data_IF_526697558389
#
_entry.id   IF_526697558389
#
_cell.length_a   1.000
_cell.length_b   1.000
_cell.length_c   1.000
_cell.angle_alpha   90.00
_cell.angle_beta   90.00
_cell.angle_gamma   90.00
#
_symmetry.space_group_name_H-M   'P 1'
#
loop_
_entity.id
_entity.type
_entity.pdbx_description
1 polymer ?
#
# COMPACT_ATOMS: atom_id res chain seq x y z
N UNK A 1 68.86 59.01 8.81
CA UNK A 1 70.31 58.07 8.94
C UNK A 1 69.43 56.64 9.94
N UNK A 2 69.98 55.52 8.58
CA UNK A 2 69.23 54.45 9.66
C UNK A 2 70.33 53.38 10.78
N UNK A 3 69.56 52.77 11.30
CA UNK A 3 70.01 51.51 11.36
C UNK A 3 69.14 50.21 11.62
N UNK A 4 69.21 49.18 11.29
CA UNK A 4 68.64 48.05 11.18
C UNK A 4 67.86 47.53 12.30
N UNK A 5 66.19 46.98 12.45
CA UNK A 5 66.28 45.95 13.60
C UNK A 5 65.64 44.71 12.39
N UNK A 6 65.87 43.83 13.18
CA UNK A 6 65.83 42.00 12.52
C UNK A 6 64.09 41.87 12.86
N UNK A 7 63.43 41.37 11.59
CA UNK A 7 62.00 41.12 11.85
C UNK A 7 62.48 39.42 12.10
N UNK A 8 61.99 38.77 12.20
CA UNK A 8 61.67 37.10 12.49
C UNK A 8 60.94 37.02 13.42
N UNK A 9 59.52 36.44 12.70
CA UNK A 9 58.36 36.29 13.82
C UNK A 9 57.26 35.59 12.98
N UNK A 10 56.90 34.42 12.81
CA UNK A 10 56.37 33.33 11.85
C UNK A 10 55.12 33.70 12.34
N UNK A 11 54.08 33.00 11.31
CA UNK A 11 53.12 33.61 11.36
C UNK A 11 52.02 32.35 11.80
N UNK A 12 50.81 32.41 12.66
CA UNK A 12 50.12 31.58 13.41
C UNK A 12 49.78 30.62 12.72
N UNK A 13 49.97 29.02 13.11
CA UNK A 13 49.73 28.32 12.30
C UNK A 13 47.99 28.24 12.03
N UNK A 14 47.25 28.36 10.88
CA UNK A 14 45.95 28.39 11.03
C UNK A 14 45.48 26.82 11.67
N UNK A 15 44.31 27.05 12.15
CA UNK A 15 43.73 25.45 12.89
C UNK A 15 43.17 24.73 11.44
N UNK A 16 43.55 24.28 10.43
CA UNK A 16 42.82 23.55 9.46
C UNK A 16 42.72 22.15 9.69
N UNK A 17 41.71 21.58 10.86
CA UNK A 17 41.27 20.48 10.90
C UNK A 17 40.13 20.51 12.00
N UNK A 18 39.05 21.16 11.30
CA UNK A 18 37.29 20.59 11.40
C UNK A 18 36.99 20.81 10.58
N UNK A 19 37.18 20.00 9.07
CA UNK A 19 36.37 18.90 8.30
C UNK A 19 36.48 17.62 7.49
N UNK A 20 36.22 16.55 8.77
CA UNK A 20 35.88 15.56 8.21
C UNK A 20 35.01 14.93 8.65
N UNK A 21 34.29 14.24 7.39
CA UNK A 21 33.32 12.94 7.83
C UNK A 21 31.80 13.84 7.94
N UNK A 22 31.66 14.95 7.02
CA UNK A 22 30.39 14.46 6.46
C UNK A 22 30.24 13.81 4.84
N UNK A 23 29.87 12.33 5.30
CA UNK A 23 29.79 11.76 4.54
C UNK A 23 28.43 11.84 3.61
N UNK A 24 28.40 12.59 1.91
CA UNK A 24 27.40 13.12 1.43
C UNK A 24 26.41 11.68 0.78
N UNK A 25 25.35 11.73 1.70
CA UNK A 25 24.64 10.74 1.76
C UNK A 25 23.98 10.82 0.39
N UNK A 26 24.27 9.67 -0.41
CA UNK A 26 23.68 9.68 -1.93
C UNK A 26 22.03 9.43 -1.65
N UNK A 27 21.35 9.89 -2.36
CA UNK A 27 19.88 10.44 -2.66
C UNK A 27 19.77 9.01 -2.78
N UNK A 28 18.65 8.44 -1.97
CA UNK A 28 18.17 7.04 -2.94
C UNK A 28 16.68 7.66 -3.28
N UNK A 29 16.63 6.84 -4.69
CA UNK A 29 15.36 7.34 -5.02
C UNK A 29 14.13 7.06 -3.67
N UNK A 30 13.80 6.30 -3.30
CA UNK A 30 12.79 6.59 -1.96
C UNK A 30 12.81 8.03 -0.97
N UNK A 31 13.84 8.53 -1.23
CA UNK A 31 13.91 9.94 -0.99
C UNK A 31 12.84 10.85 -1.49
N UNK A 32 13.00 10.36 -3.10
CA UNK A 32 11.93 11.15 -3.26
C UNK A 32 10.39 10.74 -3.26
N UNK A 33 9.17 11.76 -3.54
CA UNK A 33 8.14 11.28 -3.85
C UNK A 33 7.33 11.12 -4.74
N UNK A 34 6.62 10.05 -5.66
CA UNK A 34 6.19 9.89 -6.97
C UNK A 34 5.24 11.29 -6.30
N UNK A 35 4.70 11.91 -7.84
CA UNK A 35 3.96 12.81 -8.11
C UNK A 35 3.52 12.66 -9.36
N UNK A 36 2.03 13.25 -9.04
CA UNK A 36 1.17 12.79 -10.55
C UNK A 36 1.75 14.14 -11.35
N UNK A 37 1.80 14.25 -12.75
CA UNK A 37 2.01 15.12 -13.79
C UNK A 37 1.15 16.46 -13.75
N UNK A 38 -0.19 16.04 -12.60
CA UNK A 38 -1.09 17.24 -12.81
C UNK A 38 -2.06 16.90 -11.54
N UNK A 39 -2.42 17.36 -10.79
CA UNK A 39 -3.65 17.61 -9.70
C UNK A 39 -4.59 16.11 -10.40
N UNK A 40 -5.32 15.52 -9.31
CA UNK A 40 -6.44 15.03 -9.56
C UNK A 40 -7.73 16.02 -9.93
N UNK A 41 -8.89 15.46 -11.02
CA UNK A 41 -9.81 16.61 -11.21
C UNK A 41 -10.74 16.42 -10.16
N UNK A 42 -11.66 17.86 -9.90
CA UNK A 42 -12.44 17.54 -9.46
C UNK A 42 -13.93 16.61 -10.01
N UNK A 43 -14.44 15.79 -9.30
CA UNK A 43 -15.61 14.83 -9.65
C UNK A 43 -16.78 15.61 -9.59
N UNK A 44 -17.77 15.72 -10.85
CA UNK A 44 -19.44 15.96 -10.38
C UNK A 44 -19.96 15.81 -9.02
N UNK A 45 -20.65 16.36 -8.42
CA UNK A 45 -21.16 16.07 -7.45
C UNK A 45 -22.05 14.58 -7.33
N UNK A 46 -22.11 13.23 -6.37
CA UNK A 46 -22.95 11.88 -6.33
C UNK A 46 -23.08 11.52 -5.13
N UNK A 47 -22.84 10.25 -5.00
CA UNK A 47 -23.28 9.46 -3.72
C UNK A 47 -21.68 9.20 -3.43
N UNK A 48 -21.46 7.83 -2.97
CA UNK A 48 -20.04 7.77 -2.02
C UNK A 48 -18.86 7.70 -3.24
N UNK A 49 -18.82 7.51 -3.83
CA UNK A 49 -18.05 7.67 -4.98
C UNK A 49 -16.60 9.01 -4.70
N UNK A 50 -15.28 8.68 -5.09
CA UNK A 50 -14.57 9.61 -5.08
C UNK A 50 -14.24 10.21 -3.51
N UNK A 51 -15.28 9.75 -2.17
CA UNK A 51 -15.07 10.75 -1.24
C UNK A 51 -14.01 10.50 -0.16
N UNK A 52 -12.67 9.59 -0.62
CA UNK A 52 -11.91 8.95 0.16
C UNK A 52 -11.96 8.23 0.97
N UNK A 53 -13.02 7.70 1.72
CA UNK A 53 -13.62 6.85 2.60
C UNK A 53 -14.85 5.36 2.18
N UNK A 54 -14.43 4.20 2.29
CA UNK A 54 -15.31 3.31 2.32
C UNK A 54 -15.78 2.89 3.63
N UNK A 55 -16.69 2.34 3.51
CA UNK A 55 -17.33 1.95 4.75
C UNK A 55 -17.72 0.08 4.30
N UNK A 56 -16.89 -0.46 5.60
CA UNK A 56 -17.22 -1.99 5.26
C UNK A 56 -17.91 -2.82 6.36
N UNK A 57 -19.08 -2.06 6.68
CA UNK A 57 -20.17 -2.37 7.62
C UNK A 57 -19.94 -2.11 9.09
N UNK A 58 -19.92 -0.62 9.24
CA UNK A 58 -19.27 -0.57 10.43
C UNK A 58 -17.42 -0.37 11.11
N UNK A 59 -16.68 -0.49 10.11
CA UNK A 59 -15.43 -0.16 10.02
C UNK A 59 -14.97 0.77 8.79
N UNK A 60 -15.00 1.78 8.98
CA UNK A 60 -14.59 3.00 7.93
C UNK A 60 -13.05 3.11 7.54
N UNK A 61 -12.84 3.08 6.18
CA UNK A 61 -11.47 2.83 6.08
C UNK A 61 -10.77 4.37 5.10
N UNK A 62 -10.29 4.82 5.38
CA UNK A 62 -9.69 5.59 4.50
C UNK A 62 -8.01 5.82 3.95
N UNK A 63 -7.23 6.26 2.97
CA UNK A 63 -6.04 5.80 2.31
C UNK A 63 -5.14 7.09 2.95
N UNK A 64 -3.89 6.74 3.34
CA UNK A 64 -3.25 7.69 3.81
C UNK A 64 -1.80 7.62 2.53
N UNK A 65 -1.46 8.42 2.30
CA UNK A 65 -0.19 8.51 1.69
C UNK A 65 1.14 9.36 1.76
N UNK A 66 1.11 10.30 3.02
CA UNK A 66 1.50 11.18 3.90
C UNK A 66 2.46 10.19 5.08
N UNK A 67 3.56 9.75 4.95
CA UNK A 67 4.60 9.33 5.64
C UNK A 67 5.84 9.72 6.49
N UNK A 68 6.16 9.61 7.57
CA UNK A 68 7.88 9.76 8.01
C UNK A 68 8.55 8.17 8.48
N UNK A 69 9.47 8.51 7.32
CA UNK A 69 10.44 7.34 7.95
C UNK A 69 10.90 7.09 9.80
N UNK A 70 11.10 6.12 9.81
CA UNK A 70 11.11 5.35 11.21
C UNK A 70 12.87 4.98 11.53
N UNK A 71 12.47 3.82 10.20
CA UNK A 71 14.23 2.71 9.78
C UNK A 71 14.08 2.40 8.33
N UNK A 72 15.74 2.87 7.98
CA UNK A 72 15.78 2.38 6.59
C UNK A 72 17.39 1.26 6.83
N UNK A 73 17.28 0.44 6.18
CA UNK A 73 18.55 -0.28 5.48
C UNK A 73 18.81 -0.10 4.20
N UNK A 74 20.22 -0.28 4.22
CA UNK A 74 21.08 0.19 2.83
C UNK A 74 21.45 -1.02 2.04
N UNK A 75 21.18 -2.21 2.28
CA UNK A 75 21.99 -3.66 2.02
C UNK A 75 20.97 -4.28 2.15
N UNK A 76 20.56 -5.30 1.14
CA UNK A 76 19.76 -6.18 0.61
C UNK A 76 18.68 -6.12 0.36
N UNK A 77 17.72 -6.84 -0.08
CA UNK A 77 16.28 -6.42 -1.20
C UNK A 77 16.54 -6.02 -2.81
N UNK A 78 15.35 -6.26 -3.64
CA UNK A 78 16.17 -5.58 -4.58
C UNK A 78 16.97 -4.77 -4.84
N UNK A 79 17.71 -5.15 -6.11
CA UNK A 79 18.84 -4.63 -6.36
C UNK A 79 19.95 -4.50 -5.45
N UNK A 80 20.05 -5.07 -4.21
CA UNK A 80 21.13 -4.68 -2.68
C UNK A 80 20.83 -3.35 -1.94
N UNK A 81 19.82 -2.75 -2.73
CA UNK A 81 19.36 -1.24 -2.20
C UNK A 81 18.63 -0.94 -0.80
N UNK A 82 18.48 -2.18 -0.48
CA UNK A 82 17.42 -2.13 1.13
C UNK A 82 16.25 -1.68 1.00
N UNK A 83 15.78 -1.26 2.10
CA UNK A 83 14.47 -1.07 2.43
C UNK A 83 14.00 0.40 3.01
N UNK A 84 13.40 1.01 3.40
CA UNK A 84 12.95 1.91 4.50
C UNK A 84 11.32 1.81 4.83
N UNK A 85 11.06 2.42 5.86
CA UNK A 85 9.81 1.74 6.76
C UNK A 85 9.58 3.31 7.21
N UNK A 86 8.12 3.01 7.00
CA UNK A 86 7.42 4.85 7.50
C UNK A 86 5.90 4.52 8.13
N UNK A 87 5.99 5.54 9.36
CA UNK A 87 4.76 5.53 9.96
C UNK A 87 3.59 6.45 9.28
N UNK A 88 2.66 5.67 8.88
CA UNK A 88 1.62 6.95 8.39
C UNK A 88 1.19 8.40 9.00
N UNK A 89 1.25 9.24 8.98
CA UNK A 89 1.03 10.51 9.34
C UNK A 89 -0.21 11.24 8.86
N UNK A 90 -0.74 12.29 9.51
CA UNK A 90 -2.07 13.26 8.78
C UNK A 90 -3.14 12.39 8.80
N UNK A 91 -3.37 11.52 9.71
CA UNK A 91 -4.67 10.73 9.52
C UNK A 91 -5.73 11.19 9.46
N UNK A 92 -6.97 11.02 8.84
CA UNK A 92 -8.23 12.00 9.01
C UNK A 92 -8.96 11.12 10.42
N UNK A 93 -9.44 12.97 11.16
CA UNK A 93 -10.17 13.04 11.95
C UNK A 93 -11.57 11.53 12.86
N UNK A 94 -10.48 10.76 13.82
CA UNK A 94 -11.27 9.78 14.66
C UNK A 94 -10.74 8.58 13.50
N UNK A 95 -9.61 8.37 12.64
CA UNK A 95 -9.28 7.26 12.18
C UNK A 95 -7.77 6.95 12.90
N UNK A 96 -7.25 5.78 12.96
CA UNK A 96 -6.59 5.15 13.95
C UNK A 96 -5.64 3.91 12.43
N UNK A 97 -4.20 4.41 13.35
CA UNK A 97 -3.35 3.42 11.85
C UNK A 97 -3.39 2.03 12.29
N UNK A 98 -3.61 1.14 11.78
CA UNK A 98 -3.58 -0.16 11.63
C UNK A 98 -2.52 -1.21 11.27
N UNK A 99 -1.34 -0.18 10.79
CA UNK A 99 0.34 -0.75 10.78
C UNK A 99 0.93 0.42 9.97
N UNK A 100 2.30 -0.05 10.03
CA UNK A 100 3.27 0.59 9.04
C UNK A 100 3.00 0.20 7.53
N UNK A 101 4.21 1.06 6.67
CA UNK A 101 4.67 1.34 5.49
C UNK A 101 5.61 0.46 5.54
N UNK A 102 6.56 0.33 4.11
CA UNK A 102 7.24 -0.37 3.62
C UNK A 102 7.64 -0.77 2.54
N UNK A 103 8.84 -0.26 1.65
CA UNK A 103 9.29 -0.19 0.52
C UNK A 103 10.83 -0.73 0.24
N UNK A 104 10.78 -1.43 -1.09
CA UNK A 104 12.29 -1.02 -1.51
C UNK A 104 13.42 0.33 -1.66
N UNK A 105 14.19 0.61 -1.70
CA UNK A 105 14.86 1.65 -1.65
C UNK A 105 14.83 1.97 -2.88
N UNK A 106 15.13 1.30 -4.46
CA UNK A 106 15.15 1.14 -5.94
C UNK A 106 14.12 1.68 -6.44
N UNK A 107 13.22 3.02 -5.89
CA UNK A 107 11.61 3.19 -6.53
C UNK A 107 11.54 4.59 -5.50
N UNK A 108 10.93 5.71 -6.27
CA UNK A 108 10.26 6.98 -5.64
C UNK A 108 9.42 6.71 -4.85
N UNK A 109 8.82 6.98 -3.02
CA UNK A 109 8.16 6.59 -2.45
C UNK A 109 6.56 6.98 -2.87
N UNK A 110 5.91 5.51 -3.20
CA UNK A 110 4.78 5.71 -4.12
C UNK A 110 3.57 5.15 -3.08
N UNK A 111 4.06 4.57 -2.21
CA UNK A 111 2.68 3.91 -1.09
C UNK A 111 1.69 4.21 -0.82
N UNK A 112 1.15 3.97 0.06
CA UNK A 112 -0.27 3.61 0.52
C UNK A 112 -0.50 3.00 1.49
N UNK A 113 -1.68 3.37 2.83
CA UNK A 113 -1.72 2.41 3.61
C UNK A 113 -3.55 2.93 4.00
N UNK A 114 -4.25 1.48 4.27
CA UNK A 114 -5.58 1.83 4.83
C UNK A 114 -5.75 2.17 6.65
N UNK A 115 -6.04 2.95 6.72
CA UNK A 115 -6.57 3.48 8.48
C UNK A 115 -7.78 3.30 8.69
N UNK A 116 -8.33 3.06 9.67
CA UNK A 116 -9.70 2.63 10.33
C UNK A 116 -10.59 3.24 10.91
N UNK A 117 -11.40 3.70 10.86
CA UNK A 117 -12.03 4.15 12.14
C UNK A 117 -13.55 3.29 12.12
N UNK A 118 -14.01 3.16 13.48
CA UNK A 118 -15.34 2.59 14.33
C UNK A 118 -16.23 3.35 14.19
N UNK A 119 -17.12 2.60 13.71
CA UNK A 119 -18.55 3.10 13.68
C UNK A 119 -19.76 2.40 13.86
N UNK A 120 -19.22 0.95 14.58
CA UNK A 120 -20.34 0.52 15.18
C UNK A 120 -20.51 0.39 16.53
N UNK A 121 -21.27 -0.89 17.02
CA UNK A 121 -21.91 -0.44 18.42
C UNK A 121 -20.77 -0.50 19.31
N UNK A 122 -20.63 0.04 20.64
CA UNK A 122 -19.88 0.59 21.52
C UNK A 122 -19.76 -0.68 22.15
N UNK A 123 -20.71 -1.70 22.27
CA UNK A 123 -20.64 -2.83 22.78
C UNK A 123 -19.89 -3.96 22.54
N UNK A 124 -19.47 -3.86 21.08
CA UNK A 124 -18.77 -4.49 20.03
C UNK A 124 -18.24 -3.82 18.66
N UNK A 125 -17.01 -3.35 19.52
CA UNK A 125 -16.47 -2.30 18.51
C UNK A 125 -15.57 -3.17 17.48
N UNK A 126 -15.27 -2.16 16.44
CA UNK A 126 -14.89 -3.11 15.19
C UNK A 126 -13.42 -3.17 15.59
N UNK A 127 -12.65 -2.10 15.79
CA UNK A 127 -10.95 -1.46 16.32
C UNK A 127 -11.04 -1.77 18.15
N UNK A 128 -10.10 -2.14 17.99
CA UNK A 128 -9.47 -2.20 19.70
C UNK A 128 -7.65 -1.79 19.86
N UNK A 129 -7.15 -1.89 20.71
CA UNK A 129 -5.59 -1.98 21.19
C UNK A 129 -5.30 -3.34 21.57
N UNK A 130 -3.99 -3.65 21.01
CA UNK A 130 -3.57 -4.28 21.32
C UNK A 130 -3.36 -5.04 23.05
N UNK A 131 -3.25 -5.87 23.30
CA UNK A 131 -2.60 -6.12 24.71
C UNK A 131 -1.07 -5.51 24.87
N UNK A 132 -0.33 -6.07 24.13
CA UNK A 132 0.96 -6.51 24.06
C UNK A 132 1.28 -6.22 23.09
N UNK A 133 3.08 -6.02 22.39
CA UNK A 133 3.94 -6.50 21.15
C UNK A 133 4.58 -7.78 21.43
N UNK A 134 4.79 -8.31 20.66
CA UNK A 134 5.60 -9.20 20.24
C UNK A 134 6.61 -8.66 19.36
N UNK A 135 8.03 -8.77 19.43
CA UNK A 135 9.13 -9.07 19.08
C UNK A 135 9.11 -9.70 17.90
N UNK A 136 9.37 -9.57 16.80
CA UNK A 136 9.38 -10.37 15.29
C UNK A 136 10.77 -10.20 14.57
N UNK A 137 11.29 -9.02 14.40
CA UNK A 137 12.49 -8.85 14.24
C UNK A 137 13.46 -8.33 15.35
N UNK A 138 14.48 -7.95 14.97
CA UNK A 138 15.52 -6.91 15.02
C UNK A 138 16.71 -6.86 14.11
N UNK A 139 17.20 -5.42 13.55
CA UNK A 139 18.67 -5.55 12.85
C UNK A 139 19.74 -5.73 14.19
N UNK A 140 19.87 -5.66 15.54
CA UNK A 140 20.57 -5.75 16.64
C UNK A 140 21.29 -6.79 16.59
N UNK A 141 23.03 -6.55 16.36
CA UNK A 141 23.93 -7.61 15.77
C UNK A 141 23.58 -8.60 14.90
N UNK A 142 23.31 -8.12 13.68
CA UNK A 142 22.64 -8.43 12.71
C UNK A 142 23.61 -7.56 11.33
N UNK A 143 24.22 -7.98 10.80
CA UNK A 143 25.24 -7.20 9.40
C UNK A 143 24.39 -6.94 8.30
N UNK A 144 23.98 -5.44 9.00
CA UNK A 144 22.41 -4.68 8.18
C UNK A 144 23.43 -2.86 8.06
N UNK A 145 23.23 -3.45 7.15
CA UNK A 145 24.26 -1.24 6.42
C UNK A 145 22.69 -0.48 7.21
N UNK A 146 22.98 0.09 7.82
CA UNK A 146 21.69 1.41 8.95
C UNK A 146 22.70 2.77 9.51
N UNK A 147 21.52 3.15 9.78
CA UNK A 147 22.00 4.31 10.77
C UNK A 147 22.05 4.13 11.90
N UNK A 148 21.10 3.07 12.51
CA UNK A 148 20.47 2.91 13.72
C UNK A 148 19.43 1.91 13.73
N UNK A 149 19.32 0.53 14.75
CA UNK A 149 18.87 -0.58 15.13
C UNK A 149 17.47 -0.28 14.23
N UNK A 150 16.97 -1.22 13.70
CA UNK A 150 15.51 -1.57 13.63
C UNK A 150 14.53 -2.19 14.35
N UNK A 151 13.55 -2.13 14.96
CA UNK A 151 13.04 -3.47 15.65
C UNK A 151 11.44 -3.76 15.27
N UNK A 152 10.91 -4.42 14.81
CA UNK A 152 9.75 -4.53 14.03
C UNK A 152 9.30 -5.71 14.87
N UNK A 153 8.05 -4.85 15.48
CA UNK A 153 6.75 -5.52 16.38
C UNK A 153 5.17 -5.92 15.70
N UNK A 154 4.94 -6.60 16.18
CA UNK A 154 3.52 -7.47 15.98
C UNK A 154 2.44 -6.81 17.22
N UNK A 155 1.76 -6.30 16.77
CA UNK A 155 0.59 -6.15 18.18
C UNK A 155 -0.09 -7.26 18.35
N UNK A 156 0.04 -7.87 19.32
CA UNK A 156 -0.88 -9.14 20.34
C UNK A 156 -2.24 -8.54 20.51
N UNK A 157 -3.12 -8.87 19.66
CA UNK A 157 -4.57 -8.44 19.69
C UNK A 157 -5.41 -9.37 20.92
N UNK A 158 -6.77 -8.74 21.30
CA UNK A 158 -7.67 -9.20 21.78
C UNK A 158 -8.20 -10.44 21.17
N UNK A 159 -8.63 -11.46 21.85
CA UNK A 159 -9.43 -12.75 21.78
C UNK A 159 -11.07 -11.94 20.74
N UNK A 160 -10.95 -12.23 19.66
CA UNK A 160 -11.94 -12.05 18.26
C UNK A 160 -11.41 -10.74 17.70
N UNK A 161 -10.17 -10.79 17.87
CA UNK A 161 -9.26 -9.92 17.07
C UNK A 161 -8.35 -9.97 16.33
N UNK A 162 -7.81 -9.04 15.08
CA UNK A 162 -6.75 -9.43 14.55
C UNK A 162 -5.50 -8.83 14.17
N UNK A 163 -4.29 -8.53 14.15
CA UNK A 163 -3.41 -7.66 13.51
C UNK A 163 -3.22 -7.56 12.45
N UNK A 164 -3.66 -6.27 11.59
CA UNK A 164 -3.25 -6.23 10.11
C UNK A 164 -2.22 -5.65 9.29
N UNK A 165 -1.50 -5.26 9.98
CA UNK A 165 0.16 -5.06 10.02
C UNK A 165 0.86 -5.02 11.58
N UNK A 166 2.13 -4.47 10.81
CA UNK A 166 3.16 -4.50 12.09
C UNK A 166 3.46 -2.82 11.79
N UNK A 167 4.18 -2.84 13.66
CA UNK A 167 4.89 -1.66 14.00
C UNK A 167 6.38 -1.17 13.86
N UNK A 168 7.28 -0.68 13.34
CA UNK A 168 8.89 -0.68 13.61
C UNK A 168 9.00 0.56 14.50
N UNK A 169 9.98 0.62 15.31
CA UNK A 169 10.60 1.08 16.07
C UNK A 169 12.31 1.66 15.76
N UNK A 170 12.77 2.31 15.94
CA UNK A 170 14.36 2.70 15.54
C UNK A 170 14.89 2.46 17.58
N UNK A 171 14.29 2.50 18.28
CA UNK A 171 14.48 2.13 19.58
C UNK A 171 13.97 0.45 20.07
N UNK A 172 14.99 0.13 21.20
CA UNK A 172 14.60 -1.12 21.26
C UNK A 172 13.01 -1.20 21.92
N UNK A 173 12.88 -0.01 22.64
CA UNK A 173 11.17 0.20 23.76
C UNK A 173 10.02 -0.46 22.62
N UNK A 174 9.00 -1.30 23.49
CA UNK A 174 7.60 -1.50 22.81
C UNK A 174 6.79 -0.26 22.59
N UNK A 175 6.55 -0.30 21.11
CA UNK A 175 5.24 0.83 20.75
C UNK A 175 4.85 0.80 21.75
N UNK A 176 3.76 2.19 22.25
CA UNK A 176 2.62 1.89 22.92
C UNK A 176 1.75 1.63 22.42
N UNK A 177 0.90 1.16 23.36
CA UNK A 177 -0.62 0.21 22.75
C UNK A 177 -1.80 1.10 22.46
N UNK A 178 -1.71 2.43 22.14
CA UNK A 178 -2.36 3.45 21.45
C UNK A 178 -1.75 3.32 20.20
N UNK A 179 -0.58 2.93 19.83
CA UNK A 179 0.31 3.00 18.37
C UNK A 179 -0.87 2.97 17.34
N UNK A 180 -1.72 1.31 17.35
CA UNK A 180 -2.08 1.17 16.22
C UNK A 180 -3.47 0.76 16.62
N UNK A 181 -4.11 0.15 15.54
CA UNK A 181 -5.83 -0.80 16.33
C UNK A 181 -5.59 -2.35 15.18
N UNK A 182 -6.29 -3.39 16.47
CA UNK A 182 -6.48 -4.46 15.93
C UNK A 182 -7.51 -4.22 15.32
N UNK A 183 -8.42 -5.29 14.51
CA UNK A 183 -9.70 -5.18 13.85
C UNK A 183 -9.80 -6.24 14.10
N UNK A 184 -11.20 -6.13 14.19
CA UNK A 184 -12.24 -7.19 14.60
C UNK A 184 -12.27 -8.64 13.59
N UNK A 185 -12.15 -9.81 13.89
CA UNK A 185 -11.40 -10.82 12.96
C UNK A 185 -13.05 -11.35 11.80
N UNK A 186 -14.04 -10.84 12.19
CA UNK A 186 -15.16 -10.93 11.03
C UNK A 186 -14.55 -9.57 9.71
N UNK A 187 -14.05 -8.51 10.42
CA UNK A 187 -13.76 -7.79 8.69
C UNK A 187 -12.00 -7.77 8.68
N UNK A 188 -11.45 -9.48 9.29
CA UNK A 188 -10.30 -9.65 8.29
C UNK A 188 -10.33 -11.09 7.22
N UNK A 189 -9.43 -11.35 6.22
CA UNK A 189 -9.25 -12.84 6.31
C UNK A 189 -7.87 -12.97 5.56
N UNK A 190 -7.41 -14.23 5.61
CA UNK A 190 -6.21 -14.41 5.08
C UNK A 190 -5.50 -13.42 3.82
N UNK A 191 -4.24 -13.40 3.98
CA UNK A 191 -3.64 -12.63 2.81
C UNK A 191 -2.10 -13.67 2.79
N UNK A 192 -2.08 -13.83 1.66
CA UNK A 192 -0.67 -14.23 1.27
C UNK A 192 0.63 -12.84 1.01
N UNK A 193 2.08 -12.97 0.67
CA UNK A 193 2.87 -12.61 0.18
C UNK A 193 2.85 -12.50 -0.96
N UNK A 194 3.09 -10.90 -1.52
CA UNK A 194 2.96 -10.16 -2.74
C UNK A 194 4.21 -9.91 -2.98
N UNK A 195 4.72 -8.91 -3.67
CA UNK A 195 6.33 -8.33 -4.15
C UNK A 195 6.93 -8.25 -2.83
N UNK A 196 8.28 -9.00 -3.09
CA UNK A 196 9.36 -8.99 -2.16
C UNK A 196 9.91 -7.20 -1.85
N UNK A 197 9.48 -6.90 -0.36
CA UNK A 197 10.02 -5.64 -0.50
C UNK A 197 12.44 -6.10 0.37
N UNK A 198 12.02 -6.55 1.27
CA UNK A 198 13.10 -6.79 1.75
C UNK A 198 13.27 -8.33 2.18
N UNK A 199 15.04 -8.42 2.39
CA UNK A 199 15.77 -9.72 3.16
C UNK A 199 16.72 -9.77 3.00
N UNK A 200 17.92 -10.55 3.58
CA UNK A 200 19.33 -10.11 3.58
C UNK A 200 20.17 -10.51 2.15
N UNK A 201 19.51 -11.41 1.80
CA UNK A 201 20.03 -12.29 0.75
C UNK A 201 20.09 -11.30 -0.49
N UNK A 202 20.06 -11.61 -1.64
CA UNK A 202 20.07 -10.92 -2.78
C UNK A 202 18.85 -11.73 -3.39
N UNK A 203 17.59 -12.17 -2.54
CA UNK A 203 16.39 -12.82 -3.58
C UNK A 203 15.64 -13.61 -2.07
N UNK A 204 14.39 -14.15 -1.98
CA UNK A 204 13.64 -14.66 -1.07
C UNK A 204 14.27 -15.90 -0.71
N UNK A 205 14.81 -16.14 0.62
CA UNK A 205 15.38 -17.36 1.31
C UNK A 205 14.55 -17.68 2.33
N UNK A 206 13.78 -18.83 2.40
CA UNK A 206 12.87 -19.55 3.19
C UNK A 206 13.45 -19.67 4.63
N UNK A 207 14.27 -19.64 4.50
CA UNK A 207 15.71 -19.91 5.86
C UNK A 207 16.00 -18.99 6.78
N UNK A 208 15.50 -17.85 5.62
CA UNK A 208 16.09 -15.96 6.30
C UNK A 208 15.12 -15.65 6.55
N UNK A 209 15.03 -14.32 6.80
CA UNK A 209 13.72 -13.38 7.46
C UNK A 209 13.47 -12.56 6.02
N UNK A 210 12.32 -12.30 5.91
CA UNK A 210 11.65 -11.74 4.79
C UNK A 210 10.62 -10.72 5.06
N UNK A 211 10.36 -9.73 4.35
CA UNK A 211 9.20 -8.54 4.18
C UNK A 211 9.02 -8.49 2.81
N UNK A 212 7.77 -8.86 2.93
CA UNK A 212 6.54 -8.80 1.45
C UNK A 212 5.48 -7.61 1.37
N UNK A 213 5.04 -7.19 0.51
CA UNK A 213 4.01 -6.34 0.62
C UNK A 213 2.35 -7.92 0.81
N UNK A 214 1.76 -7.29 1.49
CA UNK A 214 0.03 -8.00 1.59
C UNK A 214 -0.69 -8.19 0.68
N UNK A 215 -1.34 -9.33 0.39
CA UNK A 215 -2.43 -9.51 -1.00
C UNK A 215 -3.13 -10.51 -0.41
N UNK A 216 -4.72 -10.41 -0.60
CA UNK A 216 -5.58 -11.08 -0.20
C UNK A 216 -5.55 -12.22 -0.83
N UNK A 217 -5.58 -13.53 -0.47
CA UNK A 217 -5.63 -15.37 -0.87
C UNK A 217 -6.61 -15.22 -1.58
N UNK A 218 -7.99 -14.93 -1.58
CA UNK A 218 -9.00 -14.79 -2.72
C UNK A 218 -8.82 -13.67 -3.16
N UNK A 219 -8.99 -13.77 -4.47
CA UNK A 219 -9.20 -13.17 -5.48
C UNK A 219 -10.24 -13.13 -6.46
N UNK A 220 -11.20 -12.05 -7.42
CA UNK A 220 -11.88 -12.35 -8.44
C UNK A 220 -13.26 -11.26 -7.71
N UNK A 221 -14.29 -11.43 -9.14
CA UNK A 221 -15.16 -10.62 -8.43
C UNK A 221 -15.78 -10.51 -7.24
N UNK A 222 -16.22 -11.77 -7.10
CA UNK A 222 -16.78 -12.40 -5.75
C UNK A 222 -15.92 -12.42 -4.27
N UNK A 223 -14.37 -11.96 -4.74
CA UNK A 223 -13.52 -11.69 -3.71
C UNK A 223 -13.55 -10.22 -2.91
N UNK A 224 -14.37 -10.28 -1.58
CA UNK A 224 -14.20 -8.70 -0.43
C UNK A 224 -13.63 -9.13 -0.07
N UNK A 225 -12.19 -8.35 -0.36
CA UNK A 225 -10.81 -8.57 0.20
C UNK A 225 -10.15 -7.45 -0.09
N UNK A 226 -9.14 -6.26 0.54
CA UNK A 226 -8.27 -5.50 0.23
C UNK A 226 -6.82 -5.37 1.29
N UNK A 227 -5.71 -5.42 0.60
CA UNK A 227 -4.38 -5.34 1.44
C UNK A 227 -4.63 -3.93 2.19
N UNK A 228 -4.15 -3.47 3.54
CA UNK A 228 -4.46 -2.46 4.23
C UNK A 228 -3.27 -1.54 3.63
N UNK A 229 -2.17 -1.96 2.99
CA UNK A 229 -0.98 -1.25 2.40
C UNK A 229 -0.01 -1.41 2.94
N UNK A 230 -0.21 -2.56 4.11
CA UNK A 230 0.73 -2.80 5.39
C UNK A 230 1.99 -3.67 5.01
N UNK A 231 3.08 -4.12 5.38
CA UNK A 231 3.79 -5.10 4.96
C UNK A 231 3.76 -6.52 5.90
N UNK A 232 4.02 -7.39 5.58
CA UNK A 232 4.44 -8.97 6.08
C UNK A 232 5.59 -9.31 6.20
N UNK A 233 5.69 -9.21 7.67
CA UNK A 233 6.94 -10.33 7.83
C UNK A 233 6.70 -11.61 7.73
N UNK A 234 8.00 -12.82 7.15
CA UNK A 234 7.91 -13.94 6.96
C UNK A 234 9.55 -14.65 7.71
N UNK A 235 9.40 -15.30 9.07
CA UNK A 235 10.45 -15.88 9.30
C UNK A 235 10.94 -17.33 8.83
N UNK A 236 11.93 -17.36 8.57
CA UNK A 236 12.66 -19.09 8.17
C UNK A 236 12.85 -19.56 9.17
N UNK A 237 13.30 -20.91 8.92
CA UNK A 237 14.02 -21.88 9.49
C UNK A 237 14.67 -21.93 10.78
N UNK A 238 14.27 -21.32 12.26
CA UNK A 238 15.01 -20.99 13.68
C UNK A 238 14.50 -19.92 14.42
N UNK A 239 13.32 -19.34 14.04
CA UNK A 239 13.12 -18.24 14.87
C UNK A 239 11.94 -18.77 15.82
N UNK A 240 12.17 -18.30 17.28
CA UNK A 240 11.26 -18.75 18.41
C UNK A 240 10.21 -18.51 18.49
N UNK A 241 9.99 -17.62 17.75
CA UNK A 241 8.20 -17.29 17.49
C UNK A 241 7.22 -17.09 16.63
N UNK A 242 6.03 -18.05 16.91
CA UNK A 242 5.15 -17.92 15.77
C UNK A 242 4.89 -16.82 14.99
N UNK A 243 5.04 -16.73 13.63
CA UNK A 243 4.73 -15.65 12.43
C UNK A 243 3.94 -15.20 12.45
N UNK A 244 2.96 -14.02 13.01
CA UNK A 244 1.80 -13.58 13.38
C UNK A 244 0.86 -14.28 12.20
N UNK A 245 -0.19 -14.05 12.03
CA UNK A 245 -1.34 -14.51 11.09
C UNK A 245 -1.61 -13.52 10.19
N UNK A 246 -1.56 -13.99 9.13
CA UNK A 246 -0.84 -13.11 7.82
C UNK A 246 -2.65 -12.52 7.69
N UNK A 247 -3.08 -11.38 7.77
CA UNK A 247 -4.45 -11.29 7.35
C UNK A 247 -4.46 -9.95 6.78
N UNK A 248 -5.96 -9.36 5.88
CA UNK A 248 -5.73 -8.46 5.27
C UNK A 248 -7.57 -7.72 5.66
N UNK A 249 -7.67 -6.55 5.04
CA UNK A 249 -9.40 -6.28 5.37
C UNK A 249 -10.15 -6.83 4.54
N UNK A 250 -11.13 -7.42 5.85
CA UNK A 250 -12.21 -8.26 4.80
C UNK A 250 -13.81 -7.21 4.57
N UNK A 251 -14.51 -6.72 3.31
CA UNK A 251 -15.69 -5.91 3.55
C UNK A 251 -16.66 -6.38 2.82
N UNK A 252 -18.36 -6.15 3.42
CA UNK A 252 -19.31 -6.49 2.96
C UNK A 252 -19.83 -5.32 2.14
N UNK A 253 -19.87 -5.23 1.05
CA UNK A 253 -20.02 -4.15 0.14
C UNK A 253 -22.18 -4.72 0.12
N UNK A 254 -22.60 -3.80 1.05
CA UNK A 254 -24.49 -4.02 1.23
C UNK A 254 -24.76 -3.37 -0.08
N UNK A 255 -24.26 -2.32 -0.81
CA UNK A 255 -24.70 -1.56 -1.81
C UNK A 255 -23.61 -0.88 -2.98
N UNK A 256 -23.94 -0.41 -3.80
CA UNK A 256 -23.29 0.28 -4.93
C UNK A 256 -23.03 1.54 -4.70
N UNK A 257 -23.62 2.31 -3.75
CA UNK A 257 -22.92 3.84 -3.23
C UNK A 257 -21.42 4.43 -3.20
N UNK A 258 -20.65 3.33 -3.75
CA UNK A 258 -19.41 4.09 -3.81
C UNK A 258 -19.05 3.32 -5.66
N UNK A 259 -19.54 3.12 -6.20
CA UNK A 259 -20.04 3.33 -7.64
C UNK A 259 -20.45 4.72 -8.49
N UNK A 260 -19.59 5.18 -9.09
CA UNK A 260 -19.36 6.69 -10.28
C UNK A 260 -21.05 6.44 -10.42
N UNK A 261 -22.06 7.58 -10.33
CA UNK A 261 -23.20 7.70 -10.78
C UNK A 261 -22.81 8.36 -12.50
N UNK A 262 -23.93 8.46 -13.48
CA UNK A 262 -23.59 8.68 -15.06
C UNK A 262 -23.01 9.88 -15.02
N UNK A 263 -23.04 11.19 -14.82
CA UNK A 263 -22.29 12.06 -14.76
C UNK A 263 -20.69 11.97 -14.28
N UNK A 264 -20.65 11.34 -13.12
CA UNK A 264 -18.95 11.39 -12.74
C UNK A 264 -18.28 10.45 -13.76
N UNK A 265 -19.32 9.25 -14.24
CA UNK A 265 -18.88 8.21 -15.06
C UNK A 265 -18.49 9.10 -16.39
N UNK A 266 -18.98 9.82 -17.36
CA UNK A 266 -18.55 10.66 -18.27
C UNK A 266 -17.70 11.72 -17.74
N UNK A 267 -17.30 12.23 -16.83
CA UNK A 267 -16.48 12.76 -16.33
C UNK A 267 -14.86 12.04 -16.37
N UNK A 268 -15.11 10.77 -15.57
CA UNK A 268 -14.20 9.92 -15.58
C UNK A 268 -13.61 9.90 -17.32
N UNK A 269 -14.47 9.70 -18.20
CA UNK A 269 -14.08 9.24 -19.39
C UNK A 269 -13.70 9.87 -20.44
N UNK A 270 -14.09 11.47 -19.95
CA UNK A 270 -13.69 12.31 -21.03
C UNK A 270 -12.46 12.79 -20.49
N UNK A 271 -11.69 12.65 -18.96
CA UNK A 271 -10.53 13.56 -18.06
C UNK A 271 -9.62 12.00 -19.10
N UNK A 272 -9.76 10.67 -18.59
CA UNK A 272 -8.88 9.69 -18.53
C UNK A 272 -8.82 8.87 -19.96
N UNK A 273 -10.11 8.64 -20.98
CA UNK A 273 -10.26 7.79 -21.96
C UNK A 273 -9.21 8.29 -23.00
N UNK A 274 -8.69 7.21 -23.59
CA UNK A 274 -7.48 7.59 -24.62
C UNK A 274 -8.02 7.96 -26.02
N UNK A 275 -7.50 9.58 -25.96
CA UNK A 275 -7.56 9.98 -27.25
C UNK A 275 -6.82 9.09 -28.69
N UNK A 276 -7.88 8.51 -29.40
CA UNK A 276 -7.50 8.34 -30.60
C UNK A 276 -7.70 9.37 -32.14
N UNK A 277 -6.33 9.97 -32.51
CA UNK A 277 -6.10 10.55 -33.51
C UNK A 277 -5.92 9.86 -34.50
N UNK A 278 -6.62 9.85 -35.99
CA UNK A 278 -6.65 8.97 -36.95
C UNK A 278 -6.06 9.77 -38.06
N UNK A 279 -5.34 9.43 -38.66
CA UNK A 279 -4.97 10.16 -39.61
C UNK A 279 -6.23 10.35 -40.79
N UNK A 280 -6.13 11.27 -41.39
CA UNK A 280 -7.20 11.57 -42.58
C UNK A 280 -7.12 11.20 -43.39
N UNK A 281 -6.43 10.18 -44.11
CA UNK A 281 -6.47 9.56 -45.23
C UNK A 281 -6.54 7.92 -45.08
N UNK A 282 -7.15 7.31 -43.31
CA UNK A 282 -7.88 5.87 -42.51
C UNK A 282 -8.80 6.15 -43.50
N UNK A 283 -8.63 4.82 -44.01
CA UNK A 283 -10.31 4.18 -44.65
C UNK A 283 -10.84 3.32 -43.95
N UNK A 284 -10.35 3.03 -42.58
CA UNK A 284 -10.88 2.37 -41.76
C UNK A 284 -11.45 2.85 -40.34
N UNK A 285 -12.50 3.08 -39.97
CA UNK A 285 -12.63 4.41 -38.93
C UNK A 285 -13.44 3.53 -37.70
N UNK A 286 -13.37 3.53 -36.64
CA UNK A 286 -13.98 2.84 -35.08
C UNK A 286 -15.14 2.73 -35.61
N UNK A 287 -15.82 1.95 -35.85
CA UNK A 287 -17.36 1.47 -35.84
C UNK A 287 -17.64 1.37 -34.38
N UNK A 288 -19.31 2.10 -33.82
CA UNK A 288 -19.51 1.80 -32.60
C UNK A 288 -20.26 0.44 -32.62
N UNK A 289 -20.49 0.52 -31.07
CA UNK A 289 -20.69 -0.51 -30.37
C UNK A 289 -21.97 -1.32 -30.98
N UNK A 290 -22.98 0.08 -30.94
CA UNK A 290 -24.45 -0.82 -31.93
C UNK A 290 -24.38 -0.99 -33.21
N UNK A 291 -23.23 -0.47 -33.98
CA UNK A 291 -23.03 -1.06 -35.25
C UNK A 291 -22.44 -1.95 -35.29
N UNK A 292 -21.53 -2.05 -34.09
CA UNK A 292 -20.67 -3.79 -34.11
C UNK A 292 -22.02 -4.76 -33.92
N UNK A 293 -22.89 -4.50 -32.77
CA UNK A 293 -23.74 -5.66 -32.50
C UNK A 293 -24.83 -5.96 -33.47
N UNK A 294 -25.24 -4.94 -34.67
CA UNK A 294 -26.35 -4.83 -35.55
C UNK A 294 -25.53 -5.77 -36.70
N UNK A 295 -24.16 -5.73 -36.66
CA UNK A 295 -23.23 -6.41 -38.14
C UNK A 295 -22.32 -7.39 -37.94
N UNK A 296 -23.84 -8.00 -37.04
CA UNK A 296 -22.99 -9.98 -37.25
C UNK A 296 -22.01 -10.31 -35.77
N UNK A 297 -22.11 -9.67 -34.63
CA UNK A 297 -21.44 -9.59 -33.60
C UNK A 297 -22.42 -11.41 -32.81
N UNK A 298 -21.40 -11.93 -32.70
CA UNK A 298 -22.07 -13.25 -32.17
C UNK A 298 -21.43 -13.44 -30.35
N UNK A 299 -22.28 -14.07 -29.57
CA UNK A 299 -22.62 -14.50 -28.72
C UNK A 299 -21.47 -16.18 -27.96
N UNK A 300 -21.16 -16.31 -27.86
CA UNK A 300 -20.21 -17.91 -27.82
C UNK A 300 -20.18 -18.04 -25.78
N UNK A 301 -21.51 -19.38 -25.75
CA UNK A 301 -21.02 -19.76 -24.43
C UNK A 301 -19.99 -21.11 -24.21
N UNK A 302 -19.34 -21.18 -23.47
CA UNK A 302 -18.36 -21.83 -22.55
C UNK A 302 -18.96 -23.44 -22.55
N UNK A 303 -18.24 -24.21 -23.88
CA UNK A 303 -19.25 -25.42 -23.36
C UNK A 303 -20.64 -25.56 -24.31
N UNK A 304 -20.59 -24.76 -25.55
CA UNK A 304 -21.70 -24.55 -26.30
C UNK A 304 -21.07 -23.49 -27.47
N UNK A 305 -19.71 -23.81 -27.99
CA UNK A 305 -19.16 -23.08 -28.93
C UNK A 305 -19.23 -23.14 -30.26
N UNK A 306 -20.12 -24.21 -30.86
CA UNK A 306 -20.63 -24.72 -32.23
C UNK A 306 -21.80 -23.75 -32.26
N UNK A 307 -22.76 -23.39 -31.32
CA UNK A 307 -23.72 -22.92 -31.27
C UNK A 307 -23.71 -21.02 -30.86
N UNK A 308 -22.95 -20.40 -31.86
CA UNK A 308 -23.05 -19.04 -31.22
C UNK A 308 -24.42 -18.51 -31.64
N UNK A 309 -24.70 -17.30 -30.79
CA UNK A 309 -25.92 -16.58 -30.81
C UNK A 309 -25.85 -14.96 -31.58
N UNK A 310 -26.42 -14.63 -32.14
CA UNK A 310 -26.22 -12.74 -32.52
C UNK A 310 -26.61 -11.81 -31.26
N UNK A 311 -25.73 -11.33 -31.05
CA UNK A 311 -25.67 -10.24 -29.89
C UNK A 311 -26.97 -9.02 -30.37
N UNK A 312 -28.06 -8.63 -29.48
CA UNK A 312 -29.04 -8.32 -29.98
C UNK A 312 -28.51 -6.89 -30.06
N UNK A 313 -28.83 -6.24 -30.99
CA UNK A 313 -28.89 -4.40 -31.03
C UNK A 313 -28.61 -3.89 -29.72
N UNK A 314 -29.48 -4.34 -28.56
CA UNK A 314 -29.30 -2.87 -27.32
C UNK A 314 -28.31 -4.14 -26.67
N UNK A 315 -27.98 -5.22 -27.17
CA UNK A 315 -27.02 -5.57 -25.86
C UNK A 315 -27.92 -6.48 -25.08
N UNK A 316 -29.04 -6.57 -24.91
CA UNK A 316 -30.29 -7.22 -23.70
C UNK A 316 -29.84 -8.79 -23.74
N UNK A 317 -29.34 -9.49 -25.01
CA UNK A 317 -28.70 -10.97 -24.52
C UNK A 317 -27.49 -11.18 -24.24
N UNK A 318 -26.58 -10.22 -23.70
CA UNK A 318 -25.23 -10.30 -23.40
C UNK A 318 -25.38 -11.04 -21.69
N UNK A 319 -24.17 -11.45 -21.20
CA UNK A 319 -24.00 -12.07 -19.60
C UNK A 319 -24.39 -10.87 -18.83
N UNK A 320 -25.17 -10.81 -18.31
CA UNK A 320 -25.72 -9.65 -17.27
C UNK A 320 -24.85 -9.86 -16.28
N UNK A 321 -23.82 -9.20 -15.58
CA UNK A 321 -23.10 -9.01 -14.20
C UNK A 321 -24.36 -9.72 -13.30
N UNK A 322 -24.40 -10.67 -12.59
CA UNK A 322 -25.44 -11.15 -12.14
C UNK A 322 -25.71 -10.27 -10.47
N UNK A 323 -27.18 -9.58 -10.79
CA UNK A 323 -28.00 -8.85 -9.43
C UNK A 323 -27.21 -10.00 -8.24
N UNK A 324 -26.89 -9.26 -7.39
CA UNK A 324 -26.90 -9.81 -5.81
C UNK A 324 -28.02 -10.87 -5.75
N UNK A 325 -27.52 -11.71 -5.76
CA UNK A 325 -28.72 -12.86 -5.47
C UNK A 325 -29.10 -12.67 -4.41
N UNK A 326 -30.21 -11.79 -4.27
CA UNK A 326 -31.62 -12.17 -2.45
C UNK A 326 -31.97 -13.52 -3.01
N UNK A 327 -31.67 -14.89 -2.40
CA UNK A 327 -32.44 -15.96 -2.33
C UNK A 327 -31.60 -16.90 -1.57
N UNK A 328 -31.75 -16.73 0.01
CA UNK A 328 -31.80 -18.10 1.04
C UNK A 328 -33.31 -18.36 1.63
N UNK A 329 -33.45 -19.61 0.20
CA UNK A 329 -33.95 -20.33 1.33
C UNK A 329 -33.38 -21.42 2.15
#
# INVERSE_FOLDING_TARGET
MGNCITRDSDPPKDDADANADAKEREILAIDTAFSLPSPLPEWPSGGGFATGTIDFGGLVVAEVTNFTKVWATYNGGPDDGGATFFEPIGLPEGFYLLGYYAQPNNRPLYGRVLVGKDTSNPANPTLKWPVDYALVWSSKSQDVKEDTPGYIWAPIPKDGYQAVGLVVTSTPEKPPLEKVRCVRSDFTTLCEPDDWVWGKTGGVDSDEFNIFESRPVRKGKQASAVSAGTFLAKSGGGTTVETPLLVCLKYALKNNTYMPNLQQLEALIKTYAPKVYIHPKEEYLPSSVDWFFQNGALLYKKGDESNPVPIDPSGSNLPKVAPMMENIG
#
